data_IF_117131114316
#
_entry.id   IF_117131114316
#
_cell.length_a   1.000
_cell.length_b   1.000
_cell.length_c   1.000
_cell.angle_alpha   90.00
_cell.angle_beta   90.00
_cell.angle_gamma   90.00
#
_symmetry.space_group_name_H-M   'P 1'
#
loop_
_entity.id
_entity.type
_entity.pdbx_description
1 polymer ?
#
# COMPACT_ATOMS: atom_id res chain seq x y z
N UNK A 1 -30.97 10.99 -22.08
CA UNK A 1 -31.52 12.29 -21.88
C UNK A 1 -32.37 12.48 -21.06
N UNK A 2 -32.34 13.10 -20.27
CA UNK A 2 -33.43 13.63 -19.51
C UNK A 2 -34.27 14.33 -20.38
N UNK A 3 -35.44 14.50 -20.85
CA UNK A 3 -36.13 15.93 -20.89
C UNK A 3 -37.11 16.42 -19.97
N UNK A 4 -36.28 17.51 -19.71
CA UNK A 4 -36.88 18.48 -18.89
C UNK A 4 -38.60 18.95 -19.42
N UNK A 5 -39.43 18.68 -18.98
CA UNK A 5 -41.34 19.05 -19.42
C UNK A 5 -41.21 20.34 -19.16
N UNK A 6 -40.05 21.47 -18.86
CA UNK A 6 -40.77 22.71 -18.80
C UNK A 6 -39.29 23.75 -19.76
N UNK A 7 -39.76 24.92 -19.85
CA UNK A 7 -39.24 26.11 -20.83
C UNK A 7 -37.86 26.41 -19.75
N UNK A 8 -36.34 25.84 -19.92
CA UNK A 8 -35.42 26.21 -18.94
C UNK A 8 -35.06 27.99 -18.84
N UNK A 9 -36.42 28.64 -19.37
CA UNK A 9 -36.00 30.39 -19.78
C UNK A 9 -36.47 30.96 -18.59
N UNK A 10 -37.17 30.53 -17.50
CA UNK A 10 -38.29 31.30 -16.93
C UNK A 10 -37.48 31.80 -15.46
N UNK A 11 -36.65 31.64 -15.27
CA UNK A 11 -36.22 32.20 -14.27
C UNK A 11 -36.37 33.83 -13.80
N UNK A 12 -37.21 33.95 -12.41
CA UNK A 12 -36.77 35.39 -12.07
C UNK A 12 -36.22 35.91 -10.80
N UNK A 13 -35.76 37.61 -10.65
CA UNK A 13 -35.62 37.64 -9.32
C UNK A 13 -36.23 37.04 -7.96
N UNK A 14 -35.44 36.41 -7.41
CA UNK A 14 -35.62 35.85 -5.75
C UNK A 14 -36.64 34.46 -6.00
N UNK A 15 -35.79 33.73 -7.21
CA UNK A 15 -36.25 32.02 -7.06
C UNK A 15 -34.64 31.48 -6.44
N UNK A 16 -34.86 30.32 -6.10
CA UNK A 16 -34.01 29.93 -5.31
C UNK A 16 -33.50 28.61 -6.64
N UNK A 17 -32.42 27.96 -6.09
CA UNK A 17 -31.76 27.08 -7.26
C UNK A 17 -31.59 25.56 -5.80
N UNK A 18 -32.27 24.85 -6.65
CA UNK A 18 -32.79 23.48 -6.07
C UNK A 18 -31.69 22.23 -6.86
N UNK A 19 -30.98 21.46 -6.26
CA UNK A 19 -30.01 20.87 -6.82
C UNK A 19 -30.91 19.15 -5.79
N UNK A 20 -31.10 17.93 -6.39
CA UNK A 20 -31.99 17.18 -6.47
C UNK A 20 -30.77 15.77 -6.33
N UNK A 21 -29.70 15.90 -6.47
CA UNK A 21 -28.93 14.68 -6.34
C UNK A 21 -27.18 15.55 -6.16
N UNK A 22 -26.50 15.09 -5.25
CA UNK A 22 -25.29 14.94 -4.70
C UNK A 22 -24.57 15.48 -6.12
N UNK A 23 -23.62 15.81 -5.80
CA UNK A 23 -22.29 16.07 -6.57
C UNK A 23 -20.91 15.78 -6.60
N UNK A 24 -20.38 15.29 -7.81
CA UNK A 24 -19.48 14.16 -7.50
C UNK A 24 -19.19 12.53 -7.91
N UNK A 25 -20.00 12.08 -8.64
CA UNK A 25 -20.06 10.86 -9.00
C UNK A 25 -19.13 10.23 -10.03
N UNK A 26 -18.85 11.13 -11.17
CA UNK A 26 -17.45 10.99 -11.68
C UNK A 26 -16.40 10.85 -10.93
N UNK A 27 -16.06 11.78 -9.80
CA UNK A 27 -14.60 11.84 -8.98
C UNK A 27 -14.85 10.32 -8.34
N UNK A 28 -15.76 10.01 -7.80
CA UNK A 28 -16.00 9.15 -6.96
C UNK A 28 -15.67 7.57 -7.86
N UNK A 29 -15.82 7.46 -9.17
CA UNK A 29 -15.95 6.21 -10.02
C UNK A 29 -14.51 6.64 -10.66
N UNK A 30 -14.01 7.72 -11.09
CA UNK A 30 -12.62 7.76 -11.39
C UNK A 30 -11.63 6.97 -10.51
N UNK A 31 -11.98 7.58 -9.24
CA UNK A 31 -10.83 7.00 -8.36
C UNK A 31 -11.48 5.99 -7.90
N UNK A 32 -12.10 4.48 -7.80
CA UNK A 32 -12.14 3.93 -7.34
C UNK A 32 -11.94 2.92 -8.30
N UNK A 33 -12.23 3.60 -10.06
CA UNK A 33 -11.22 2.30 -10.92
C UNK A 33 -9.71 2.80 -10.93
N UNK A 34 -9.61 3.88 -10.90
CA UNK A 34 -7.59 3.67 -10.67
C UNK A 34 -7.20 3.03 -9.36
N UNK A 35 -7.65 2.88 -8.88
CA UNK A 35 -7.51 2.29 -6.66
C UNK A 35 -7.52 0.60 -7.44
N UNK A 36 -8.58 0.15 -7.64
CA UNK A 36 -8.98 -1.08 -8.12
C UNK A 36 -7.72 -1.27 -9.17
N UNK A 37 -7.36 -1.08 -10.21
CA UNK A 37 -6.81 -1.17 -10.80
C UNK A 37 -5.22 -1.37 -10.90
N UNK A 38 -4.74 -0.20 -10.31
CA UNK A 38 -3.76 -0.37 -8.96
C UNK A 38 -2.88 -1.64 -8.30
N UNK A 39 -4.15 -1.77 -7.23
CA UNK A 39 -4.76 -2.87 -6.79
C UNK A 39 -4.32 -4.33 -7.10
N UNK A 40 -4.69 -4.45 -8.51
CA UNK A 40 -4.84 -5.11 -9.43
C UNK A 40 -3.96 -5.91 -9.99
N UNK A 41 -2.54 -4.37 -10.38
CA UNK A 41 -1.45 -4.55 -11.07
C UNK A 41 -0.13 -4.90 -10.20
N UNK A 42 -0.52 -4.46 -8.69
CA UNK A 42 0.43 -4.83 -7.73
C UNK A 42 0.25 -6.29 -7.02
N UNK A 43 -0.83 -6.57 -6.94
CA UNK A 43 -1.65 -8.32 -6.58
C UNK A 43 -0.77 -9.26 -7.87
N UNK A 44 -0.99 -8.80 -9.34
CA UNK A 44 -0.28 -9.80 -10.06
C UNK A 44 1.64 -9.85 -10.68
N UNK A 45 1.88 -8.49 -9.81
CA UNK A 45 3.97 -8.53 -9.60
C UNK A 45 3.93 -9.81 -9.07
N UNK A 46 5.01 -10.26 -9.39
CA UNK A 46 5.74 -11.61 -9.05
C UNK A 46 7.07 -10.81 -8.32
N UNK A 47 7.06 -11.57 -6.83
CA UNK A 47 7.83 -11.11 -5.50
C UNK A 47 9.47 -11.70 -6.19
N UNK A 48 9.23 -12.34 -7.15
CA UNK A 48 10.60 -13.37 -7.96
C UNK A 48 12.26 -12.53 -8.14
N UNK A 49 11.81 -11.15 -8.08
CA UNK A 49 13.01 -10.24 -8.38
C UNK A 49 13.54 -9.77 -6.93
N UNK A 50 12.48 -9.12 -5.91
CA UNK A 50 13.12 -8.94 -4.52
C UNK A 50 13.77 -10.17 -4.03
N UNK A 51 12.57 -11.42 -4.42
CA UNK A 51 13.49 -13.02 -3.95
C UNK A 51 14.77 -13.15 -4.15
N UNK A 52 15.03 -12.80 -5.42
CA UNK A 52 16.78 -12.93 -5.84
C UNK A 52 17.48 -11.74 -5.81
N UNK A 53 17.06 -10.63 -5.78
CA UNK A 53 18.23 -9.62 -4.77
C UNK A 53 17.85 -9.54 -3.16
N UNK A 54 17.24 -10.50 -2.19
CA UNK A 54 17.54 -10.77 -1.13
C UNK A 54 18.84 -11.49 -1.03
N UNK A 55 19.25 -12.47 -1.63
CA UNK A 55 20.65 -12.69 -1.81
C UNK A 55 21.56 -12.22 -1.82
N UNK A 56 21.66 -11.20 -3.01
CA UNK A 56 22.76 -10.07 -3.40
C UNK A 56 22.89 -9.52 -2.40
N UNK A 57 21.70 -8.83 -1.45
CA UNK A 57 22.18 -7.45 -0.57
C UNK A 57 21.76 -8.04 0.78
N UNK A 58 21.98 -9.70 1.33
CA UNK A 58 22.65 -10.36 2.51
C UNK A 58 21.51 -10.16 3.44
N UNK A 59 20.03 -10.51 2.73
CA UNK A 59 19.08 -10.46 3.60
C UNK A 59 19.10 -11.26 4.74
N UNK A 60 18.71 -10.91 6.00
CA UNK A 60 18.36 -11.82 7.16
C UNK A 60 17.30 -12.21 7.49
N UNK A 61 16.11 -12.24 6.66
CA UNK A 61 14.83 -13.24 6.39
C UNK A 61 13.72 -12.15 5.93
N UNK A 62 13.02 -13.16 5.46
CA UNK A 62 11.52 -12.27 4.85
C UNK A 62 10.84 -13.01 5.43
N UNK A 63 9.28 -12.37 4.92
CA UNK A 63 7.83 -12.95 5.01
C UNK A 63 7.08 -12.41 4.00
N UNK A 64 6.52 -13.02 3.30
CA UNK A 64 5.22 -12.48 2.15
C UNK A 64 4.48 -11.34 3.47
N UNK A 65 3.53 -11.11 2.51
CA UNK A 65 2.33 -10.24 3.02
C UNK A 65 1.15 -9.90 3.02
N UNK A 66 0.01 -11.23 3.60
CA UNK A 66 -1.12 -11.72 2.63
C UNK A 66 -2.23 -11.20 4.24
N UNK A 67 -2.98 -12.32 3.88
CA UNK A 67 -4.07 -12.33 4.89
C UNK A 67 -4.43 -11.99 6.36
N UNK A 68 -3.21 -11.66 6.58
CA UNK A 68 -2.95 -11.54 8.60
C UNK A 68 -2.59 -9.76 8.63
N UNK A 69 -2.07 -9.24 7.14
CA UNK A 69 -1.86 -7.69 7.31
C UNK A 69 -0.59 -7.84 7.65
N UNK A 70 -0.07 -6.93 6.94
CA UNK A 70 1.79 -6.24 7.70
C UNK A 70 1.86 -6.52 8.68
N UNK A 71 1.34 -5.84 10.15
CA UNK A 71 1.75 -6.48 11.48
C UNK A 71 1.40 -7.95 12.52
N UNK A 72 0.20 -8.32 11.16
CA UNK A 72 0.24 -9.82 11.60
C UNK A 72 1.60 -11.00 11.01
N UNK A 73 1.86 -10.45 9.51
CA UNK A 73 2.86 -10.62 9.04
C UNK A 73 4.64 -10.49 9.90
N UNK A 74 4.50 -9.31 10.11
CA UNK A 74 5.69 -9.32 10.58
C UNK A 74 6.15 -9.36 12.31
N UNK A 75 4.89 -9.80 12.98
CA UNK A 75 4.54 -10.49 14.07
C UNK A 75 5.14 -11.90 14.45
N UNK A 76 4.72 -12.61 13.13
CA UNK A 76 5.11 -14.22 12.90
C UNK A 76 6.90 -14.23 12.74
N UNK A 77 7.51 -13.33 11.87
CA UNK A 77 8.07 -12.76 11.20
C UNK A 77 9.93 -12.79 12.44
N UNK A 78 8.79 -12.06 13.36
CA UNK A 78 9.69 -11.69 14.73
C UNK A 78 10.21 -12.58 15.11
N UNK A 79 8.84 -13.52 15.63
CA UNK A 79 9.08 -15.14 16.66
C UNK A 79 9.56 -15.99 15.93
N UNK A 80 10.22 -15.94 14.69
CA UNK A 80 11.16 -17.03 14.25
C UNK A 80 12.40 -16.38 14.16
N UNK A 81 13.02 -15.39 14.43
CA UNK A 81 14.10 -14.85 15.22
C UNK A 81 15.12 -15.83 15.82
N UNK A 82 16.43 -16.03 15.69
CA UNK A 82 17.29 -16.43 16.66
C UNK A 82 17.41 -15.87 18.07
N UNK A 83 17.77 -13.91 17.79
CA UNK A 83 17.63 -13.78 18.69
C UNK A 83 16.22 -13.06 19.57
N UNK A 84 16.38 -13.18 21.13
CA UNK A 84 14.89 -13.27 21.77
C UNK A 84 15.20 -11.58 21.90
N UNK A 85 15.78 -11.10 21.98
CA UNK A 85 15.88 -9.65 22.43
C UNK A 85 15.75 -8.38 21.58
N UNK A 86 14.85 -8.78 20.45
CA UNK A 86 14.50 -7.80 19.39
C UNK A 86 13.14 -7.60 19.44
N UNK A 87 12.91 -6.39 18.94
CA UNK A 87 11.50 -6.27 18.31
C UNK A 87 11.34 -5.47 17.03
N UNK A 88 9.85 -5.36 16.19
CA UNK A 88 10.02 -4.32 15.04
C UNK A 88 9.48 -3.14 14.91
N UNK A 89 10.18 -2.11 15.27
CA UNK A 89 8.88 -0.91 15.05
C UNK A 89 8.67 -0.01 13.39
N UNK A 90 7.41 -0.40 12.83
CA UNK A 90 7.44 -0.03 11.83
C UNK A 90 6.33 1.39 12.04
N UNK A 91 7.40 2.28 11.02
CA UNK A 91 7.16 3.65 11.49
C UNK A 91 6.69 3.93 10.02
N UNK A 92 6.44 3.14 9.21
CA UNK A 92 5.93 3.89 7.71
C UNK A 92 4.76 3.23 6.75
N UNK A 93 3.96 3.55 6.20
CA UNK A 93 2.92 2.56 5.60
C UNK A 93 2.79 3.10 4.15
N UNK A 94 3.23 2.31 3.14
CA UNK A 94 3.14 2.53 1.75
C UNK A 94 1.60 2.24 1.91
N UNK A 95 0.94 2.93 1.37
CA UNK A 95 -0.42 2.47 0.89
C UNK A 95 -0.97 3.25 -0.43
N UNK A 96 -1.68 2.59 -1.14
CA UNK A 96 -2.07 2.91 -2.63
C UNK A 96 -3.06 4.29 -2.68
N UNK A 97 -2.66 5.38 -3.28
CA UNK A 97 -3.47 6.82 -3.21
C UNK A 97 -4.66 5.98 -3.09
N UNK A 98 -5.40 7.18 -2.47
CA UNK A 98 -7.24 6.79 -1.39
C UNK A 98 -7.24 5.84 -1.17
N UNK A 99 -6.80 4.80 -0.51
CA UNK A 99 -6.62 3.88 0.62
C UNK A 99 -6.93 3.90 1.64
N UNK A 100 -5.60 5.02 2.13
CA UNK A 100 -5.82 5.69 3.55
C UNK A 100 -6.85 6.30 3.96
N UNK A 101 -7.45 7.00 3.13
CA UNK A 101 -8.30 8.17 2.90
C UNK A 101 -10.04 7.02 3.46
N UNK A 102 -10.22 6.30 2.25
CA UNK A 102 -11.18 5.68 2.14
C UNK A 102 -11.18 4.77 3.97
N UNK A 103 -9.95 4.04 4.30
CA UNK A 103 -10.14 3.67 5.49
C UNK A 103 -10.53 4.54 6.60
N UNK A 104 -9.76 6.12 6.27
CA UNK A 104 -10.07 6.60 7.84
C UNK A 104 -11.61 7.28 7.80
N UNK A 105 -12.70 7.17 6.75
CA UNK A 105 -13.65 7.45 6.12
C UNK A 105 -14.91 6.61 6.65
N UNK A 106 -14.36 5.34 6.83
CA UNK A 106 -15.22 3.80 6.96
C UNK A 106 -14.39 3.99 8.74
N UNK A 107 -14.03 4.75 9.60
CA UNK A 107 -13.36 4.47 10.97
C UNK A 107 -12.86 3.17 10.92
N UNK A 108 -11.26 3.21 9.75
CA UNK A 108 -10.74 2.12 9.37
C UNK A 108 -11.09 0.58 10.20
N UNK A 109 -12.42 0.14 9.42
CA UNK A 109 -13.43 -0.80 9.84
C UNK A 109 -12.40 -2.23 9.40
N UNK A 110 -11.41 -1.89 8.51
CA UNK A 110 -10.56 -3.01 7.42
C UNK A 110 -9.34 -3.04 8.25
N UNK A 111 -9.19 -2.24 9.22
CA UNK A 111 -8.16 -2.24 9.99
C UNK A 111 -6.71 -1.81 9.34
N UNK A 112 -6.97 -1.07 8.30
CA UNK A 112 -5.13 -0.65 7.17
C UNK A 112 -4.45 0.32 8.39
N UNK A 113 -4.56 0.88 8.86
CA UNK A 113 -4.00 2.24 9.53
C UNK A 113 -3.34 1.27 11.16
N UNK A 114 -3.73 -0.08 11.14
CA UNK A 114 -3.95 -0.33 12.25
C UNK A 114 -2.24 -2.00 11.73
N UNK A 115 -2.43 -2.05 10.63
CA UNK A 115 -1.84 -2.62 10.08
C UNK A 115 -2.37 -4.46 9.87
N UNK A 116 -3.68 -4.58 10.08
CA UNK A 116 -4.18 -5.58 10.39
C UNK A 116 -4.98 -6.14 9.07
N UNK A 117 -5.34 -5.01 8.11
CA UNK A 117 -5.79 -5.11 7.43
C UNK A 117 -5.68 -6.12 5.87
N UNK A 118 -6.31 -7.55 5.92
CA UNK A 118 -6.06 -8.60 4.84
C UNK A 118 -5.33 -7.94 3.61
N UNK A 119 -4.23 -8.04 2.75
CA UNK A 119 -3.22 -8.51 2.07
C UNK A 119 -3.64 -9.90 1.40
N UNK A 120 -3.60 -9.52 -0.34
CA UNK A 120 -3.45 -10.64 -1.40
C UNK A 120 -2.97 -10.38 -1.79
N UNK A 121 -1.77 -11.59 -2.26
CA UNK A 121 -0.68 -11.34 -3.14
C UNK A 121 0.50 -10.04 -2.79
N UNK A 122 0.47 -9.97 -1.71
CA UNK A 122 1.05 -8.72 -1.34
C UNK A 122 2.82 -8.28 -1.43
N UNK A 123 3.44 -7.79 -1.17
CA UNK A 123 5.15 -7.66 -1.00
C UNK A 123 5.72 -8.58 0.08
N UNK A 124 6.96 -8.64 0.00
CA UNK A 124 8.08 -9.47 1.06
C UNK A 124 8.38 -8.27 1.51
N UNK A 125 8.07 -8.34 3.09
CA UNK A 125 8.46 -7.52 4.05
C UNK A 125 9.89 -8.45 4.55
N UNK A 126 11.07 -8.11 4.35
CA UNK A 126 12.55 -8.54 4.33
C UNK A 126 13.13 -7.47 5.53
N UNK A 127 14.10 -8.72 6.31
CA UNK A 127 14.99 -7.85 7.11
C UNK A 127 16.45 -7.43 6.44
N UNK A 128 16.69 -6.30 6.44
CA UNK A 128 18.01 -6.61 5.61
C UNK A 128 19.05 -5.70 6.66
N UNK A 129 20.62 -5.59 6.11
CA UNK A 129 21.57 -4.34 6.76
C UNK A 129 21.28 -3.18 6.65
N UNK A 130 21.40 -1.91 7.52
CA UNK A 130 21.10 -0.77 6.96
C UNK A 130 21.68 -0.26 5.86
N UNK A 131 22.81 -0.34 5.66
CA UNK A 131 23.30 -0.20 5.05
C UNK A 131 23.24 -0.98 3.39
N UNK A 132 22.85 -1.89 3.39
CA UNK A 132 21.98 -2.41 2.19
C UNK A 132 20.55 -2.16 1.88
N UNK A 133 20.12 -1.91 2.71
CA UNK A 133 18.56 -1.34 2.44
C UNK A 133 18.07 -0.32 1.15
N UNK A 134 19.02 0.85 1.54
CA UNK A 134 18.86 1.83 0.21
C UNK A 134 19.32 1.02 -1.43
N UNK A 135 20.04 0.38 -1.13
CA UNK A 135 20.54 -0.13 -2.69
C UNK A 135 19.70 -1.19 -2.89
N UNK A 136 19.27 -2.27 -2.16
CA UNK A 136 18.36 -2.89 -2.12
C UNK A 136 17.13 -2.28 -3.25
N UNK A 137 16.45 -1.30 -2.57
CA UNK A 137 15.55 -0.49 -2.90
C UNK A 137 15.27 -0.06 -4.42
N UNK A 138 16.53 0.82 -5.08
CA UNK A 138 17.11 1.59 -5.82
C UNK A 138 17.28 0.10 -6.94
N UNK A 139 17.72 -0.63 -6.48
CA UNK A 139 18.04 -1.64 -7.92
C UNK A 139 16.58 -2.43 -7.83
N UNK A 140 15.88 -2.85 -6.98
CA UNK A 140 14.26 -3.64 -7.01
C UNK A 140 13.86 -2.13 -8.25
N UNK A 141 13.75 -1.40 -7.84
CA UNK A 141 12.60 -0.17 -8.19
C UNK A 141 13.46 -0.03 -9.71
N UNK A 142 15.02 -0.23 -9.75
CA UNK A 142 15.40 0.09 -11.28
C UNK A 142 14.86 -1.10 -12.22
N UNK A 143 14.87 -2.31 -11.49
CA UNK A 143 14.30 -3.74 -12.14
C UNK A 143 12.74 -4.01 -12.53
N UNK A 144 12.42 -3.98 -11.49
CA UNK A 144 10.96 -4.13 -11.90
C UNK A 144 10.22 -2.93 -12.24
N UNK A 145 10.46 -1.36 -11.73
CA UNK A 145 9.90 -0.37 -12.17
C UNK A 145 8.73 0.15 -10.98
N UNK A 146 8.45 -0.61 -10.24
CA UNK A 146 7.70 0.02 -9.17
C UNK A 146 8.59 -0.03 -7.67
N UNK A 147 8.23 0.99 -7.17
CA UNK A 147 9.23 1.75 -5.82
C UNK A 147 8.94 0.37 -5.02
N UNK A 148 9.48 0.51 -3.89
CA UNK A 148 9.81 -0.24 -2.97
C UNK A 148 10.72 0.60 -1.36
N UNK A 149 10.20 0.23 -0.17
CA UNK A 149 10.00 1.20 1.05
C UNK A 149 10.79 0.65 2.14
N UNK A 150 12.06 1.36 2.90
CA UNK A 150 11.68 1.22 4.31
C UNK A 150 11.28 1.66 5.42
N UNK A 151 10.85 0.67 5.57
CA UNK A 151 9.51 0.72 6.52
C UNK A 151 9.27 0.82 8.03
N UNK A 152 10.31 0.68 8.36
CA UNK A 152 10.78 0.16 9.90
C UNK A 152 12.09 -0.34 10.44
N UNK A 153 12.52 -0.02 11.93
CA UNK A 153 13.32 -0.79 11.88
C UNK A 153 13.35 -2.25 12.70
N UNK A 154 14.70 -2.73 12.84
CA UNK A 154 14.75 -3.44 14.07
C UNK A 154 15.66 -3.23 15.39
N UNK A 155 15.18 -3.33 16.69
CA UNK A 155 15.36 -2.56 17.53
C UNK A 155 15.41 -3.35 19.05
N UNK A 156 16.46 -3.43 19.58
CA UNK A 156 16.08 -4.15 21.04
C UNK A 156 15.42 -3.81 21.66
N UNK A 157 14.93 -5.15 22.37
CA UNK A 157 13.63 -5.24 23.33
C UNK A 157 13.93 -6.15 23.97
N UNK A 158 13.20 -6.11 25.04
CA UNK A 158 13.01 -7.53 26.34
C UNK A 158 12.35 -8.96 25.68
N UNK A 159 11.55 -8.52 24.66
CA UNK A 159 10.90 -9.81 24.00
C UNK A 159 10.44 -8.82 22.44
N UNK A 160 10.40 -10.70 21.69
CA UNK A 160 10.18 -10.45 20.47
C UNK A 160 8.36 -9.90 20.40
N UNK A 161 8.22 -8.73 19.78
CA UNK A 161 6.99 -8.12 19.15
C UNK A 161 7.07 -7.11 18.12
N UNK A 162 6.48 -7.02 17.48
CA UNK A 162 6.30 -6.25 16.40
C UNK A 162 5.56 -5.33 16.48
N UNK A 163 5.55 -3.57 16.33
CA UNK A 163 4.43 -3.11 16.62
C UNK A 163 4.09 -1.62 15.02
N UNK A 164 3.54 -1.09 15.14
CA UNK A 164 3.05 0.02 14.68
C UNK A 164 3.49 1.24 15.51
N UNK A 165 4.55 2.29 15.47
CA UNK A 165 4.66 3.70 16.29
C UNK A 165 3.38 4.66 16.23
N UNK A 166 3.46 5.31 16.83
CA UNK A 166 1.82 5.93 17.45
C UNK A 166 0.89 6.62 16.58
N UNK A 167 1.93 6.94 15.41
CA UNK A 167 1.81 7.80 14.39
C UNK A 167 2.67 7.55 13.18
N UNK A 168 2.53 6.22 12.68
CA UNK A 168 2.95 6.31 11.28
C UNK A 168 2.71 6.70 10.53
N UNK A 169 3.69 7.37 9.50
CA UNK A 169 3.65 7.94 8.33
C UNK A 169 2.77 7.26 7.24
N UNK A 170 2.00 7.59 6.63
CA UNK A 170 1.44 7.20 5.74
C UNK A 170 1.70 7.57 4.03
N UNK A 171 2.68 6.48 3.42
CA UNK A 171 3.08 7.74 1.56
C UNK A 171 1.65 6.74 0.95
N UNK A 172 0.95 7.86 0.48
CA UNK A 172 0.37 7.56 -0.58
C UNK A 172 0.80 7.25 -1.88
N UNK A 173 0.88 6.27 -1.78
CA UNK A 173 1.55 5.70 -3.64
C UNK A 173 0.74 6.00 -4.60
N UNK A 174 1.20 7.31 -5.58
CA UNK A 174 0.58 7.41 -6.81
C UNK A 174 0.26 6.19 -8.04
N UNK A 175 -1.06 6.07 -8.13
CA UNK A 175 -1.26 5.13 -9.06
C UNK A 175 -0.42 4.74 -9.95
N UNK A 176 0.13 6.18 -10.88
CA UNK A 176 1.37 5.84 -11.77
C UNK A 176 2.29 4.90 -11.66
N UNK A 177 3.17 5.06 -10.49
CA UNK A 177 3.89 4.03 -9.64
C UNK A 177 3.99 2.74 -9.42
N UNK A 178 2.10 2.26 -9.86
CA UNK A 178 2.27 0.89 -9.76
C UNK A 178 2.04 0.38 -11.43
N UNK A 179 3.29 0.07 -12.01
CA UNK A 179 3.08 -0.10 -13.63
C UNK A 179 2.76 -1.79 -13.92
N UNK A 180 2.18 -2.09 -14.83
CA UNK A 180 2.34 -3.73 -15.58
C UNK A 180 3.51 -4.31 -15.13
N UNK A 181 3.57 -5.51 -14.75
CA UNK A 181 4.27 -6.55 -15.14
C UNK A 181 5.51 -6.24 -16.15
N UNK A 182 6.75 -6.56 -16.55
CA UNK A 182 7.81 -6.69 -17.43
C UNK A 182 6.83 -8.13 -17.54
N UNK A 183 6.93 -8.00 -19.05
CA UNK A 183 6.81 -9.34 -19.88
C UNK A 183 7.92 -10.32 -20.22
N UNK A 184 8.46 -11.03 -19.37
CA UNK A 184 9.79 -11.53 -20.13
C UNK A 184 10.09 -11.71 -21.56
N UNK A 185 10.88 -10.65 -21.77
CA UNK A 185 11.70 -11.22 -23.19
C UNK A 185 12.22 -12.53 -22.53
N UNK A 186 12.18 -13.35 -22.86
CA UNK A 186 13.38 -14.01 -22.74
C UNK A 186 14.35 -13.85 -23.94
N UNK A 187 15.55 -13.43 -23.96
CA UNK A 187 16.42 -12.91 -24.27
C UNK A 187 17.85 -13.46 -23.66
N UNK A 188 17.80 -14.75 -23.29
CA UNK A 188 19.05 -15.35 -23.72
C UNK A 188 19.48 -16.49 -22.80
#
# INVERSE_FOLDING_TARGET
MLFCLFSPDQAAVGDVLVLTKPLGTQVAVSDIKSLFHSATLSMTHLNRTAARLMHKHHAHGCTDVTGFGLLGHANNLVQVQANNHLAFSIHTLPCLEGSSLISRALNDRLKLLQGFSPETSGGLLIVLPRESAQSFCEELTAEVGCPSWIIGDVIEADSKSAFLVPQPEVIDVQHSQIIPPKCSTNSQ
#
